data_IF_182974512779
#
_entry.id   IF_182974512779
#
_cell.length_a   1.000
_cell.length_b   1.000
_cell.length_c   1.000
_cell.angle_alpha   90.00
_cell.angle_beta   90.00
_cell.angle_gamma   90.00
#
_symmetry.space_group_name_H-M   'P 1'
#
loop_
_entity.id
_entity.type
_entity.pdbx_description
1 polymer ?
#
# COMPACT_ATOMS: atom_id res chain seq x y z
N UNK A 1 81.18 36.62 -38.78
CA UNK A 1 81.23 37.94 -38.44
C UNK A 1 80.92 37.15 -37.19
N UNK A 2 81.61 37.48 -35.87
CA UNK A 2 82.00 38.52 -35.10
C UNK A 2 80.50 39.38 -34.61
N UNK A 3 80.55 40.04 -33.44
CA UNK A 3 81.55 39.73 -32.12
C UNK A 3 80.78 40.72 -31.12
N UNK A 4 80.65 40.55 -29.65
CA UNK A 4 80.52 39.47 -28.90
C UNK A 4 80.24 39.94 -27.64
N UNK A 5 80.02 39.36 -26.20
CA UNK A 5 80.92 39.14 -24.91
C UNK A 5 81.47 40.36 -24.25
N UNK A 6 80.70 40.52 -23.64
CA UNK A 6 81.15 41.15 -21.90
C UNK A 6 80.16 40.45 -20.55
N UNK A 7 81.61 40.10 -19.55
CA UNK A 7 80.93 39.85 -18.68
C UNK A 7 81.89 40.56 -17.19
N UNK A 8 80.97 41.23 -16.68
CA UNK A 8 82.01 40.97 -15.26
C UNK A 8 81.21 41.72 -13.64
N UNK A 9 80.99 40.87 -13.09
CA UNK A 9 80.84 41.12 -11.29
C UNK A 9 80.78 42.54 -10.07
N UNK A 10 79.76 42.10 -9.34
CA UNK A 10 80.31 42.86 -8.31
C UNK A 10 79.09 43.06 -7.56
N UNK A 11 79.20 42.60 -5.86
CA UNK A 11 78.70 43.11 -4.87
C UNK A 11 77.69 42.48 -3.87
N UNK A 12 77.79 41.56 -3.49
CA UNK A 12 77.66 41.25 -1.67
C UNK A 12 76.31 41.68 -1.34
N UNK A 13 75.46 41.11 -0.46
CA UNK A 13 75.00 40.72 0.41
C UNK A 13 74.98 41.91 1.44
N UNK A 14 73.38 41.82 1.99
CA UNK A 14 73.01 41.68 3.16
C UNK A 14 71.70 41.10 3.82
N UNK A 15 71.81 40.51 5.15
CA UNK A 15 70.72 40.07 5.41
C UNK A 15 69.65 41.40 6.34
N UNK A 16 68.27 40.69 6.08
CA UNK A 16 66.88 41.17 7.01
C UNK A 16 66.17 40.46 7.60
N UNK A 17 66.01 39.35 8.26
CA UNK A 17 64.88 39.24 8.49
C UNK A 17 63.56 39.79 9.18
N UNK A 18 62.68 40.23 8.92
CA UNK A 18 61.13 40.14 10.09
C UNK A 18 59.56 40.46 9.03
N UNK A 19 58.53 39.92 9.33
CA UNK A 19 57.60 40.62 9.47
C UNK A 19 56.34 40.55 8.38
N UNK A 20 54.88 39.82 8.96
CA UNK A 20 53.85 39.85 8.17
C UNK A 20 53.74 40.71 6.98
N UNK A 21 53.12 40.11 5.66
CA UNK A 21 52.29 38.90 5.55
C UNK A 21 51.04 39.28 5.05
N UNK A 22 50.57 38.78 3.75
CA UNK A 22 49.23 40.06 2.94
C UNK A 22 48.16 38.37 2.69
N UNK A 23 47.30 38.75 2.90
CA UNK A 23 45.81 37.74 2.93
C UNK A 23 45.49 37.14 1.39
N UNK A 24 45.07 35.67 1.89
CA UNK A 24 44.45 35.21 0.81
C UNK A 24 43.34 35.14 1.24
N UNK A 25 42.70 35.98 0.38
CA UNK A 25 40.67 36.30 0.19
C UNK A 25 40.41 34.60 0.45
N UNK A 26 40.09 34.25 1.50
CA UNK A 26 38.96 32.92 2.00
C UNK A 26 37.63 32.78 1.58
N UNK A 27 37.10 32.57 0.67
CA UNK A 27 35.50 32.97 0.14
C UNK A 27 35.28 32.87 2.15
N UNK A 28 34.33 33.44 2.22
CA UNK A 28 33.48 33.57 3.39
C UNK A 28 32.41 32.07 2.99
N UNK A 29 32.47 31.06 4.48
CA UNK A 29 31.58 30.22 3.81
C UNK A 29 29.99 30.89 4.06
N UNK A 30 29.09 30.09 3.33
CA UNK A 30 27.91 30.91 2.91
C UNK A 30 27.21 30.75 4.34
N UNK A 31 26.92 31.93 4.78
CA UNK A 31 25.87 31.94 5.92
C UNK A 31 24.49 31.66 5.70
N UNK A 32 24.11 30.35 6.71
CA UNK A 32 23.01 29.86 6.33
C UNK A 32 22.15 30.72 7.07
N UNK A 33 20.92 30.69 6.62
CA UNK A 33 20.24 31.40 6.80
C UNK A 33 19.57 31.23 8.20
N UNK A 34 19.71 32.05 9.56
CA UNK A 34 19.31 31.72 10.79
C UNK A 34 17.99 31.15 11.23
N UNK A 35 17.72 29.86 11.20
CA UNK A 35 15.82 29.60 11.15
C UNK A 35 15.15 30.61 11.96
N UNK A 36 14.53 31.26 11.96
CA UNK A 36 13.13 32.10 12.43
C UNK A 36 12.45 31.03 13.56
N UNK A 37 13.28 31.40 14.92
CA UNK A 37 12.30 30.12 15.62
C UNK A 37 10.77 30.80 15.98
N UNK A 38 10.15 30.68 15.11
CA UNK A 38 8.82 30.49 15.49
C UNK A 38 8.20 30.60 16.33
N UNK A 39 7.78 31.10 17.28
CA UNK A 39 7.39 30.94 18.77
C UNK A 39 5.95 29.89 18.78
N UNK A 40 5.58 29.03 18.77
CA UNK A 40 5.37 28.03 18.83
C UNK A 40 5.07 28.88 20.38
N UNK A 41 4.22 28.66 21.34
CA UNK A 41 3.89 28.35 22.44
C UNK A 41 3.59 26.79 22.72
N UNK A 42 4.56 26.40 22.74
CA UNK A 42 4.38 25.28 23.35
C UNK A 42 3.93 25.11 25.03
N UNK A 43 2.79 25.28 24.75
CA UNK A 43 2.13 24.75 26.27
C UNK A 43 2.10 22.81 26.40
N UNK A 44 3.00 22.53 27.28
CA UNK A 44 3.10 21.19 27.37
C UNK A 44 1.60 20.72 27.39
N UNK A 45 1.11 19.98 26.85
CA UNK A 45 -0.37 19.35 26.42
C UNK A 45 1.00 17.87 27.08
N UNK A 46 0.30 17.71 28.03
CA UNK A 46 1.14 16.08 28.70
C UNK A 46 -0.57 15.51 27.96
N UNK A 47 -0.49 15.43 27.21
CA UNK A 47 -1.24 13.95 26.76
C UNK A 47 -0.59 12.46 27.37
N UNK A 48 -0.67 11.86 28.54
CA UNK A 48 0.00 10.87 28.25
C UNK A 48 -0.62 9.78 27.12
N UNK A 49 0.45 8.95 26.47
CA UNK A 49 -0.11 7.86 25.88
C UNK A 49 -1.41 7.54 25.78
N UNK A 50 -1.50 7.10 27.11
CA UNK A 50 -2.93 6.91 27.91
C UNK A 50 -3.98 7.56 27.52
N UNK A 51 -3.86 8.80 27.65
CA UNK A 51 -4.70 9.86 27.02
C UNK A 51 -5.12 9.98 25.94
N UNK A 52 -4.71 9.48 24.51
CA UNK A 52 -4.64 9.56 23.50
C UNK A 52 -5.54 7.78 23.36
N UNK A 53 -5.02 7.15 23.85
CA UNK A 53 -5.55 5.99 23.60
C UNK A 53 -7.07 5.69 24.68
N UNK A 54 -7.45 6.25 25.76
CA UNK A 54 -8.44 6.59 26.57
C UNK A 54 -9.14 7.31 26.57
N UNK A 55 -9.17 8.40 24.90
CA UNK A 55 -10.00 9.13 24.34
C UNK A 55 -11.26 8.02 24.37
N UNK A 56 -12.21 8.33 25.12
CA UNK A 56 -13.73 7.77 25.67
C UNK A 56 -14.28 8.54 24.71
N UNK A 57 -14.19 8.97 23.39
CA UNK A 57 -15.45 9.20 22.50
C UNK A 57 -16.59 8.39 23.26
N UNK A 58 -17.66 8.86 23.60
CA UNK A 58 -18.86 7.80 23.96
C UNK A 58 -18.79 6.60 22.93
N UNK A 59 -18.94 5.14 23.40
CA UNK A 59 -19.12 4.54 22.29
C UNK A 59 -20.21 4.59 21.17
N UNK A 60 -19.41 5.31 20.33
CA UNK A 60 -20.49 5.34 19.21
C UNK A 60 -21.23 4.51 18.82
N UNK A 61 -22.94 4.72 18.82
CA UNK A 61 -24.03 3.76 19.56
C UNK A 61 -23.69 2.96 18.70
N UNK A 62 -23.56 1.51 18.96
CA UNK A 62 -23.27 0.14 17.68
C UNK A 62 -24.06 0.05 16.89
N UNK A 63 -24.12 0.85 15.90
CA UNK A 63 -24.96 1.01 14.84
C UNK A 63 -25.65 -0.07 14.10
N UNK A 64 -26.86 -0.26 14.58
CA UNK A 64 -27.78 -1.73 14.28
C UNK A 64 -27.27 -2.13 12.80
N UNK A 65 -26.66 -3.67 12.76
CA UNK A 65 -26.93 -4.27 11.46
C UNK A 65 -28.04 -4.40 11.02
N UNK A 66 -28.63 -4.52 9.67
CA UNK A 66 -29.79 -5.08 9.39
C UNK A 66 -29.85 -6.26 9.40
N UNK A 67 -30.34 -7.07 9.70
CA UNK A 67 -30.40 -8.55 9.57
C UNK A 67 -30.65 -8.92 7.94
N UNK A 68 -32.00 -8.07 7.64
CA UNK A 68 -32.41 -8.42 6.21
C UNK A 68 -31.75 -8.56 5.16
N UNK A 69 -30.98 -6.94 5.14
CA UNK A 69 -29.70 -6.74 4.23
C UNK A 69 -28.97 -7.25 4.50
N UNK A 70 -28.42 -8.02 5.41
CA UNK A 70 -27.16 -8.66 5.32
C UNK A 70 -27.32 -9.94 5.25
N UNK A 71 -28.54 -10.53 5.15
CA UNK A 71 -28.93 -11.89 4.61
C UNK A 71 -29.00 -11.72 2.78
N UNK A 72 -29.15 -10.65 2.30
CA UNK A 72 -29.57 -10.32 0.88
C UNK A 72 -28.08 -9.91 0.76
N UNK A 73 -27.03 -9.40 1.26
CA UNK A 73 -25.82 -8.91 0.84
C UNK A 73 -25.21 -10.47 1.26
N UNK A 74 -25.26 -11.18 1.76
CA UNK A 74 -24.70 -12.30 1.60
C UNK A 74 -24.98 -13.62 0.49
N UNK A 75 -26.11 -13.30 0.49
CA UNK A 75 -26.36 -14.27 -1.00
C UNK A 75 -26.03 -13.77 -2.01
N UNK A 76 -25.88 -12.62 -2.57
CA UNK A 76 -25.08 -11.97 -3.63
C UNK A 76 -26.23 -12.28 -4.79
N UNK A 77 -26.38 -11.48 -6.00
CA UNK A 77 -26.52 -11.41 -7.13
C UNK A 77 -26.38 -12.56 -8.42
N UNK A 78 -27.27 -13.11 -9.32
CA UNK A 78 -26.55 -14.21 -9.62
C UNK A 78 -26.38 -13.32 -11.06
N UNK A 79 -25.27 -13.58 -11.19
CA UNK A 79 -24.30 -13.15 -12.60
C UNK A 79 -25.35 -14.14 -13.85
N UNK A 80 -25.64 -13.08 -14.83
CA UNK A 80 -26.37 -13.65 -15.91
C UNK A 80 -25.21 -14.34 -17.07
N UNK A 81 -23.76 -13.92 -17.25
CA UNK A 81 -23.24 -14.01 -17.85
C UNK A 81 -22.25 -15.39 -17.37
N UNK A 82 -22.24 -16.73 -17.92
CA UNK A 82 -21.63 -17.78 -16.84
C UNK A 82 -20.31 -17.12 -17.15
N UNK A 83 -19.22 -17.59 -16.10
CA UNK A 83 -17.55 -17.60 -16.26
C UNK A 83 -17.10 -19.12 -16.14
N UNK A 84 -16.50 -19.22 -17.62
CA UNK A 84 -15.63 -20.53 -17.91
C UNK A 84 -13.83 -20.44 -17.95
N UNK A 85 -13.51 -19.01 -17.93
CA UNK A 85 -12.35 -18.90 -18.44
C UNK A 85 -11.89 -18.15 -18.11
N UNK A 86 -10.68 -17.70 -18.10
CA UNK A 86 -10.20 -16.41 -17.54
C UNK A 86 -10.55 -14.80 -18.20
N UNK A 87 -11.19 -14.58 -19.25
CA UNK A 87 -11.72 -13.96 -20.21
C UNK A 87 -12.91 -13.28 -19.65
N UNK A 88 -13.79 -14.51 -19.75
CA UNK A 88 -15.21 -14.09 -19.09
C UNK A 88 -14.84 -13.73 -17.70
N UNK A 89 -13.97 -14.09 -16.92
CA UNK A 89 -13.66 -13.80 -15.82
C UNK A 89 -13.71 -12.00 -15.37
N UNK A 90 -12.40 -11.94 -15.55
CA UNK A 90 -12.22 -10.49 -16.00
C UNK A 90 -13.08 -9.87 -16.45
N UNK A 91 -13.90 -10.02 -17.66
CA UNK A 91 -15.00 -9.03 -17.81
C UNK A 91 -15.88 -8.87 -17.15
N UNK A 92 -16.39 -9.53 -15.92
CA UNK A 92 -17.01 -9.70 -15.19
C UNK A 92 -16.39 -8.64 -13.87
N UNK A 93 -15.17 -8.83 -13.52
CA UNK A 93 -14.41 -8.27 -12.45
C UNK A 93 -14.34 -6.76 -13.00
N UNK A 94 -14.01 -6.31 -14.18
CA UNK A 94 -14.25 -5.13 -14.82
C UNK A 94 -15.50 -4.25 -14.82
N UNK A 95 -16.35 -5.15 -14.60
CA UNK A 95 -17.66 -4.42 -14.32
C UNK A 95 -17.58 -4.00 -13.03
N UNK A 96 -17.68 -4.86 -12.35
CA UNK A 96 -17.62 -4.36 -10.55
C UNK A 96 -16.22 -3.41 -10.54
N UNK A 97 -15.04 -3.33 -11.77
CA UNK A 97 -13.98 -2.04 -11.20
C UNK A 97 -14.67 -0.93 -11.47
N UNK A 98 -15.43 -0.98 -12.82
CA UNK A 98 -16.00 0.14 -13.13
C UNK A 98 -16.59 1.14 -12.75
N UNK A 99 -18.06 0.22 -11.60
CA UNK A 99 -18.68 0.63 -10.74
C UNK A 99 -17.59 1.60 -9.26
N UNK A 100 -16.97 0.75 -8.49
CA UNK A 100 -15.85 0.81 -7.76
C UNK A 100 -15.24 2.34 -7.88
N UNK A 101 -14.85 2.43 -9.44
CA UNK A 101 -13.59 3.39 -9.83
C UNK A 101 -15.02 4.69 -9.95
N UNK A 102 -15.74 4.75 -10.36
CA UNK A 102 -17.04 5.96 -10.24
C UNK A 102 -17.32 6.42 -9.30
N UNK A 103 -17.37 5.59 -8.23
CA UNK A 103 -17.67 5.67 -6.93
C UNK A 103 -16.41 6.36 -6.44
N UNK A 104 -15.37 5.98 -6.47
CA UNK A 104 -13.74 6.84 -5.91
C UNK A 104 -13.43 8.26 -6.45
N UNK A 105 -13.52 7.94 -7.81
CA UNK A 105 -12.86 9.17 -8.50
C UNK A 105 -14.24 10.75 -8.04
N UNK A 106 -15.54 10.31 -7.38
CA UNK A 106 -16.42 10.86 -6.66
C UNK A 106 -15.98 11.51 -5.18
N UNK A 107 -14.85 10.66 -4.87
CA UNK A 107 -14.05 11.36 -3.01
C UNK A 107 -14.58 9.78 -2.55
N UNK A 108 -14.98 8.84 -3.23
CA UNK A 108 -15.66 7.49 -1.96
C UNK A 108 -16.39 7.51 -1.51
N UNK A 109 -17.06 6.42 -0.60
CA UNK A 109 -17.65 6.99 0.47
C UNK A 109 -17.51 7.93 1.77
N UNK A 110 -16.24 7.84 1.91
CA UNK A 110 -15.78 8.70 3.01
C UNK A 110 -16.32 10.08 2.56
N UNK A 111 -16.21 10.70 1.03
CA UNK A 111 -16.19 12.23 0.90
C UNK A 111 -18.05 12.20 0.91
N UNK A 112 -18.89 11.38 1.01
CA UNK A 112 -19.84 11.06 1.30
C UNK A 112 -20.36 11.43 2.84
N UNK A 113 -19.50 10.85 3.71
CA UNK A 113 -19.73 11.02 5.13
C UNK A 113 -19.31 12.48 5.53
N UNK A 114 -18.42 13.07 5.19
CA UNK A 114 -17.59 14.31 5.32
C UNK A 114 -18.68 14.94 4.60
N UNK A 115 -19.36 15.22 3.86
CA UNK A 115 -20.66 16.15 3.04
C UNK A 115 -21.61 16.62 3.86
N UNK A 116 -21.83 15.38 4.69
CA UNK A 116 -22.84 15.42 5.80
C UNK A 116 -22.42 15.79 7.54
N UNK A 117 -22.83 17.02 7.74
CA UNK A 117 -22.36 17.55 9.12
C UNK A 117 -22.85 16.44 10.08
N UNK A 118 -24.15 15.50 10.09
CA UNK A 118 -24.68 14.29 10.63
C UNK A 118 -23.72 13.14 10.62
N UNK A 119 -23.32 13.03 9.20
CA UNK A 119 -22.79 11.89 9.48
C UNK A 119 -21.13 12.02 9.25
N UNK A 120 -20.49 13.40 9.12
CA UNK A 120 -18.96 13.30 9.91
C UNK A 120 -18.35 12.90 10.84
N UNK A 121 -19.24 12.89 12.26
CA UNK A 121 -18.39 11.58 13.07
C UNK A 121 -17.78 10.22 12.31
N UNK A 122 -19.10 9.31 11.54
CA UNK A 122 -18.79 8.25 11.38
C UNK A 122 -18.11 8.07 10.10
N UNK A 123 -17.02 9.04 9.53
CA UNK A 123 -15.99 8.89 8.52
C UNK A 123 -15.40 8.44 8.40
N UNK A 124 -14.93 7.52 9.12
CA UNK A 124 -14.10 6.32 9.50
C UNK A 124 -14.18 5.15 9.14
N UNK A 125 -16.05 4.86 8.90
CA UNK A 125 -17.13 3.79 8.37
C UNK A 125 -16.44 4.15 6.42
N UNK A 126 -16.79 5.46 6.26
CA UNK A 126 -16.47 5.34 4.60
C UNK A 126 -15.58 4.97 4.27
N UNK A 127 -14.25 5.49 4.92
CA UNK A 127 -12.90 5.10 4.81
C UNK A 127 -12.50 3.51 4.71
N UNK A 128 -12.91 2.87 5.53
CA UNK A 128 -13.23 1.05 5.77
C UNK A 128 -14.03 1.21 4.79
N UNK A 129 -14.70 1.32 4.25
CA UNK A 129 -15.97 0.87 3.20
C UNK A 129 -15.03 1.37 1.72
N UNK A 130 -14.13 2.16 1.51
CA UNK A 130 -13.64 2.35 0.16
C UNK A 130 -12.17 1.76 0.42
N UNK A 131 -11.67 1.81 1.40
CA UNK A 131 -10.92 0.27 1.91
C UNK A 131 -10.45 -0.96 1.18
N UNK A 132 -11.77 -1.52 1.71
CA UNK A 132 -12.17 -2.70 1.85
C UNK A 132 -12.91 -3.11 0.77
N UNK A 133 -14.26 -2.44 -0.31
CA UNK A 133 -14.61 -2.30 -1.55
C UNK A 133 -13.45 -2.60 -2.19
N UNK A 134 -11.86 -2.05 -2.33
CA UNK A 134 -10.90 -1.80 -2.85
C UNK A 134 -9.99 -3.49 -3.55
N UNK A 135 -9.72 -3.93 -1.56
CA UNK A 135 -9.63 -5.23 -1.37
C UNK A 135 -10.57 -6.04 -2.33
N UNK A 136 -11.88 -6.53 -2.38
CA UNK A 136 -12.71 -7.45 -2.51
C UNK A 136 -12.54 -6.87 -4.23
N UNK A 137 -12.44 -6.08 -4.83
CA UNK A 137 -12.40 -5.98 -6.30
C UNK A 137 -10.86 -6.40 -6.83
N UNK A 138 -10.06 -5.86 -6.07
CA UNK A 138 -8.56 -6.53 -6.60
C UNK A 138 -8.42 -8.28 -6.48
N UNK A 139 -9.20 -8.70 -5.24
CA UNK A 139 -8.66 -10.23 -4.76
C UNK A 139 -9.94 -11.43 -5.78
N UNK A 140 -10.99 -10.43 -6.67
CA UNK A 140 -11.70 -11.04 -7.08
C UNK A 140 -10.95 -10.87 -8.62
N UNK A 141 -9.99 -9.86 -8.98
CA UNK A 141 -9.51 -9.70 -10.19
C UNK A 141 -7.90 -10.65 -10.00
N UNK A 142 -7.05 -10.62 -8.84
CA UNK A 142 -6.26 -11.66 -8.44
C UNK A 142 -6.72 -13.39 -8.57
N UNK A 143 -8.19 -13.75 -8.69
CA UNK A 143 -8.68 -14.92 -8.88
C UNK A 143 -8.36 -15.31 -10.05
N UNK A 144 -9.08 -13.86 -10.69
CA UNK A 144 -9.41 -14.50 -12.16
C UNK A 144 -8.28 -14.65 -12.94
N UNK A 145 -6.89 -13.86 -12.21
CA UNK A 145 -5.95 -14.18 -13.10
C UNK A 145 -4.88 -15.28 -13.04
N UNK A 146 -5.00 -15.49 -12.11
CA UNK A 146 -3.97 -16.65 -11.37
C UNK A 146 -4.82 -18.05 -10.97
N UNK A 147 -6.24 -17.87 -11.54
CA UNK A 147 -7.47 -19.30 -11.55
C UNK A 147 -6.77 -20.55 -11.76
N UNK A 148 -5.68 -20.71 -13.17
CA UNK A 148 -4.98 -22.12 -13.59
C UNK A 148 -3.20 -21.86 -13.08
N UNK A 149 -3.15 -21.43 -11.67
CA UNK A 149 -1.83 -21.58 -11.14
C UNK A 149 -1.48 -20.19 -10.76
N UNK A 150 -0.33 -19.27 -9.81
CA UNK A 150 -0.43 -18.26 -9.61
C UNK A 150 1.00 -18.20 -10.28
N UNK A 151 1.11 -16.95 -10.99
CA UNK A 151 2.55 -16.96 -12.04
C UNK A 151 4.05 -16.09 -10.85
N UNK A 152 4.72 -17.52 -11.24
CA UNK A 152 6.37 -16.82 -10.65
C UNK A 152 6.98 -15.89 -11.19
N UNK A 153 7.29 -14.83 -10.04
CA UNK A 153 7.64 -13.47 -10.77
C UNK A 153 8.98 -14.12 -10.95
N UNK A 154 9.50 -13.54 -11.52
CA UNK A 154 11.20 -13.55 -12.55
C UNK A 154 12.08 -14.03 -11.32
N UNK A 155 12.73 -12.98 -10.60
CA UNK A 155 13.28 -13.37 -9.46
C UNK A 155 13.26 -14.31 -8.54
N UNK A 156 12.01 -15.04 -8.39
CA UNK A 156 11.54 -16.26 -7.42
C UNK A 156 11.59 -17.21 -9.10
N UNK A 157 11.81 -17.01 -9.79
CA UNK A 157 12.64 -18.67 -10.79
C UNK A 157 14.00 -18.72 -10.65
N UNK A 158 14.51 -17.72 -10.50
CA UNK A 158 15.73 -17.86 -10.28
C UNK A 158 16.76 -18.27 -9.07
N UNK A 159 15.77 -17.71 -8.00
CA UNK A 159 15.85 -18.22 -6.51
C UNK A 159 15.60 -19.39 -6.14
N UNK A 160 14.34 -20.09 -7.03
CA UNK A 160 14.08 -21.36 -6.88
C UNK A 160 15.23 -22.20 -7.78
N UNK A 161 15.66 -21.82 -8.73
CA UNK A 161 16.51 -22.45 -9.22
C UNK A 161 17.78 -23.12 -8.62
N UNK A 162 18.13 -21.89 -7.85
CA UNK A 162 19.32 -21.95 -7.15
C UNK A 162 19.06 -23.30 -5.88
N UNK A 163 17.60 -22.46 -5.36
CA UNK A 163 17.37 -23.85 -3.83
C UNK A 163 17.19 -25.13 -4.80
N UNK A 164 16.58 -25.35 -6.26
CA UNK A 164 16.67 -26.53 -6.32
C UNK A 164 18.12 -27.06 -6.58
N UNK A 165 19.10 -26.46 -6.74
CA UNK A 165 20.24 -27.02 -7.10
C UNK A 165 21.32 -26.75 -6.15
N UNK A 166 21.61 -25.91 -4.80
CA UNK A 166 22.38 -26.06 -3.72
C UNK A 166 21.32 -26.63 -2.36
N UNK A 167 20.45 -26.44 -2.36
CA UNK A 167 19.44 -26.43 -0.85
C UNK A 167 19.29 -25.19 -0.32
N UNK A 168 18.12 -25.48 0.32
CA UNK A 168 17.81 -23.97 0.77
C UNK A 168 18.68 -22.82 1.97
N UNK A 169 19.36 -24.29 2.91
CA UNK A 169 20.56 -22.98 3.72
C UNK A 169 22.11 -23.09 2.90
N UNK A 170 22.10 -23.71 1.88
CA UNK A 170 23.43 -23.05 1.16
C UNK A 170 23.03 -21.54 0.82
N UNK A 171 21.88 -21.41 -0.08
CA UNK A 171 21.23 -20.57 -0.60
C UNK A 171 20.98 -18.97 0.21
N UNK A 172 20.34 -19.54 1.69
CA UNK A 172 20.32 -18.64 2.55
C UNK A 172 21.47 -18.26 3.01
N UNK A 173 22.88 -18.78 2.75
CA UNK A 173 23.97 -17.98 3.34
C UNK A 173 24.70 -17.67 1.98
N UNK A 174 24.64 -18.06 1.02
CA UNK A 174 24.95 -17.33 0.13
C UNK A 174 24.88 -15.43 0.26
N UNK A 175 23.18 -15.49 -0.14
CA UNK A 175 22.99 -14.45 -0.14
C UNK A 175 23.17 -13.47 1.30
N UNK A 176 23.47 -14.15 2.50
CA UNK A 176 24.07 -13.41 3.59
C UNK A 176 25.66 -13.14 3.80
N UNK A 177 26.40 -14.00 3.09
CA UNK A 177 27.56 -13.65 2.31
C UNK A 177 27.48 -12.77 1.08
N UNK A 178 26.84 -12.42 0.59
CA UNK A 178 26.60 -11.41 -0.33
C UNK A 178 25.90 -9.90 0.27
N UNK A 179 26.15 -9.91 1.37
CA UNK A 179 25.59 -8.59 2.44
C UNK A 179 24.16 -8.53 2.62
N UNK A 180 23.22 -9.04 1.74
CA UNK A 180 21.68 -9.04 1.74
C UNK A 180 21.68 -9.17 3.31
N UNK A 181 20.10 -8.36 3.60
CA UNK A 181 19.79 -8.55 4.91
C UNK A 181 18.99 -9.69 5.40
N UNK A 182 19.41 -9.91 7.44
CA UNK A 182 18.86 -11.41 7.21
C UNK A 182 17.45 -11.42 7.26
N UNK A 183 16.45 -10.08 7.36
CA UNK A 183 15.10 -10.34 7.57
C UNK A 183 14.42 -10.62 5.54
N UNK A 184 15.00 -9.50 4.85
CA UNK A 184 15.22 -9.86 3.64
C UNK A 184 15.63 -11.04 2.81
N UNK A 185 16.32 -11.88 3.41
CA UNK A 185 16.52 -12.76 2.99
C UNK A 185 15.01 -14.03 2.80
N UNK A 186 14.99 -14.11 4.58
CA UNK A 186 14.14 -14.96 5.00
C UNK A 186 12.56 -14.15 4.44
N UNK A 187 12.53 -13.22 4.02
CA UNK A 187 11.04 -13.09 3.22
C UNK A 187 11.18 -13.31 1.82
N UNK A 188 11.87 -13.29 1.00
CA UNK A 188 12.68 -14.30 -0.10
C UNK A 188 12.12 -15.65 -0.27
N UNK A 189 12.80 -16.54 0.75
CA UNK A 189 12.79 -17.22 0.74
C UNK A 189 11.78 -18.13 1.15
N UNK A 190 10.54 -17.29 2.20
CA UNK A 190 9.55 -17.98 2.77
C UNK A 190 8.10 -17.64 1.60
N UNK A 191 8.80 -16.54 0.42
CA UNK A 191 7.52 -16.25 -0.86
C UNK A 191 8.41 -17.26 -1.80
N UNK A 192 9.40 -17.68 -1.87
CA UNK A 192 9.84 -18.64 -2.85
C UNK A 192 9.23 -20.27 -2.85
N UNK A 193 8.89 -20.46 -1.30
CA UNK A 193 8.71 -21.73 -0.66
C UNK A 193 7.01 -21.42 -0.73
N UNK A 194 6.43 -20.10 -1.02
CA UNK A 194 4.74 -20.37 -0.73
C UNK A 194 4.51 -20.32 -2.28
N UNK A 195 5.35 -19.09 -3.08
CA UNK A 195 5.35 -19.68 -4.62
C UNK A 195 5.03 -20.78 -5.49
N UNK A 196 6.05 -21.71 -4.77
CA UNK A 196 6.22 -23.28 -5.15
C UNK A 196 5.03 -23.95 -4.97
N UNK A 197 4.72 -23.99 -3.59
CA UNK A 197 3.09 -24.78 -3.18
C UNK A 197 2.10 -23.76 -3.92
N UNK A 198 1.72 -22.72 -4.43
CA UNK A 198 0.77 -22.01 -5.17
C UNK A 198 0.69 -22.47 -6.53
N UNK A 199 2.11 -22.45 -7.21
CA UNK A 199 2.09 -22.48 -8.43
C UNK A 199 1.08 -23.42 -9.45
N UNK A 200 1.01 -24.70 -8.97
CA UNK A 200 -0.17 -25.15 -10.19
C UNK A 200 -1.76 -25.41 -9.02
N UNK A 201 -2.18 -24.17 -8.43
CA UNK A 201 -3.47 -24.23 -7.32
C UNK A 201 -4.32 -23.62 -8.72
N UNK A 202 -5.10 -24.54 -8.47
CA UNK A 202 -6.47 -24.30 -9.57
C UNK A 202 -7.71 -23.48 -8.56
N UNK A 203 -8.37 -22.55 -9.23
CA UNK A 203 -9.65 -22.24 -7.98
C UNK A 203 -10.87 -22.59 -9.28
N UNK A 204 -11.60 -22.78 -9.36
CA UNK A 204 -12.62 -23.36 -10.05
C UNK A 204 -13.70 -22.17 -10.62
N UNK A 205 -13.85 -21.81 -11.73
CA UNK A 205 -14.45 -20.60 -12.17
C UNK A 205 -16.15 -20.87 -11.68
N UNK A 206 -16.69 -21.47 -11.28
CA UNK A 206 -18.10 -21.22 -10.72
C UNK A 206 -17.69 -20.99 -8.92
N UNK A 207 -16.83 -21.55 -8.62
CA UNK A 207 -16.57 -20.70 -7.21
C UNK A 207 -16.09 -19.18 -7.33
N UNK A 208 -15.18 -19.11 -8.45
CA UNK A 208 -15.32 -17.38 -8.85
C UNK A 208 -16.50 -16.56 -8.98
N UNK A 209 -17.21 -17.38 -10.02
CA UNK A 209 -18.25 -16.58 -10.30
C UNK A 209 -19.46 -16.26 -9.02
N UNK A 210 -19.42 -17.46 -7.88
CA UNK A 210 -20.62 -16.95 -6.89
C UNK A 210 -19.97 -16.03 -6.18
N UNK A 211 -18.29 -15.75 -5.80
CA UNK A 211 -17.92 -14.80 -4.75
C UNK A 211 -17.78 -13.29 -6.00
N UNK A 212 -18.11 -13.02 -7.36
CA UNK A 212 -18.45 -11.95 -8.07
C UNK A 212 -19.99 -11.72 -7.89
N UNK A 213 -20.38 -12.86 -7.76
CA UNK A 213 -22.00 -12.34 -7.77
C UNK A 213 -22.30 -12.09 -6.09
N UNK A 214 -21.50 -12.17 -5.42
CA UNK A 214 -21.44 -11.13 -3.75
C UNK A 214 -20.74 -10.25 -3.99
N UNK A 215 -19.73 -9.66 -4.50
CA UNK A 215 -19.38 -8.99 -5.04
C UNK A 215 -19.99 -8.03 -5.48
N UNK A 216 -20.53 -8.08 -6.83
CA UNK A 216 -21.52 -7.31 -7.36
C UNK A 216 -23.09 -6.20 -6.07
N UNK A 217 -23.65 -7.62 -5.56
CA UNK A 217 -24.56 -6.85 -4.34
C UNK A 217 -23.80 -5.78 -3.66
N UNK A 218 -22.44 -5.80 -3.49
CA UNK A 218 -21.55 -5.49 -2.41
C UNK A 218 -21.25 -3.63 -2.85
N UNK A 219 -20.65 -4.15 -3.92
CA UNK A 219 -20.53 -3.08 -5.18
C UNK A 219 -21.41 -1.80 -5.43
N UNK A 220 -22.52 -2.99 -5.75
CA UNK A 220 -23.93 -2.16 -5.69
C UNK A 220 -24.38 -1.21 -4.65
N UNK A 221 -23.96 -2.03 -3.88
CA UNK A 221 -24.80 -1.34 -2.26
C UNK A 221 -23.99 -0.40 -1.77
N UNK A 222 -22.56 -0.39 -1.77
CA UNK A 222 -21.54 0.71 -1.79
C UNK A 222 -22.06 2.22 -2.79
N UNK A 223 -22.35 1.65 -4.63
CA UNK A 223 -22.63 2.93 -5.73
C UNK A 223 -24.27 3.37 -5.12
N UNK A 224 -25.19 2.69 -4.58
CA UNK A 224 -26.47 3.37 -3.82
C UNK A 224 -25.84 3.83 -2.91
N UNK A 225 -25.31 3.78 -1.70
CA UNK A 225 -25.08 4.57 -0.55
C UNK A 225 -24.32 6.04 -1.02
N UNK A 226 -23.56 6.32 -1.89
CA UNK A 226 -22.78 7.18 -2.29
C UNK A 226 -23.44 7.66 -3.67
N UNK A 227 -24.67 7.62 -3.21
CA UNK A 227 -25.67 9.00 -4.48
C UNK A 227 -26.54 8.99 -3.44
N UNK A 228 -26.65 8.43 -2.23
CA UNK A 228 -28.15 8.95 -1.04
C UNK A 228 -27.88 9.64 -0.61
N UNK A 229 -28.56 10.93 -0.76
CA UNK A 229 -29.20 12.18 -0.07
C UNK A 229 -29.70 12.10 1.29
N UNK A 230 -28.52 12.86 2.44
CA UNK A 230 -29.32 12.38 3.98
C UNK A 230 -29.73 13.45 4.40
N UNK A 231 -30.43 13.30 5.41
CA UNK A 231 -31.41 14.13 5.67
C UNK A 231 -31.37 13.39 7.50
N UNK A 232 -32.24 14.46 8.47
CA UNK A 232 -32.74 13.59 9.56
C UNK A 232 -33.46 12.34 9.97
N UNK A 233 -34.66 12.70 9.09
CA UNK A 233 -35.45 11.61 8.85
C UNK A 233 -34.61 10.00 8.77
N UNK A 234 -33.72 9.95 7.97
CA UNK A 234 -33.64 9.16 7.07
C UNK A 234 -31.46 8.60 7.45
N UNK A 235 -31.30 9.36 8.57
CA UNK A 235 -29.80 9.39 9.05
C UNK A 235 -29.55 7.87 9.40
N UNK A 236 -29.93 7.21 10.44
CA UNK A 236 -30.64 5.92 11.22
C UNK A 236 -30.07 4.96 9.86
N UNK A 237 -31.31 5.01 9.30
CA UNK A 237 -31.38 4.06 8.48
C UNK A 237 -29.67 3.83 7.35
N UNK A 238 -29.44 4.93 6.97
CA UNK A 238 -28.20 5.41 6.31
C UNK A 238 -26.81 5.14 6.71
N UNK A 239 -27.44 5.43 8.19
CA UNK A 239 -26.17 4.64 8.67
C UNK A 239 -25.81 2.88 8.92
N UNK A 240 -26.93 2.39 9.73
CA UNK A 240 -27.40 0.91 9.62
C UNK A 240 -26.83 0.17 8.50
N UNK A 241 -27.66 1.05 7.21
CA UNK A 241 -26.95 0.38 5.64
C UNK A 241 -25.48 0.58 5.34
N UNK A 242 -24.67 1.78 5.76
CA UNK A 242 -23.37 1.55 5.38
C UNK A 242 -22.69 0.02 6.84
N UNK A 243 -22.87 0.32 8.44
CA UNK A 243 -22.31 -0.43 9.13
C UNK A 243 -22.49 -1.69 8.03
N UNK A 244 -23.88 -2.60 7.50
CA UNK A 244 -24.29 -3.52 7.59
C UNK A 244 -23.53 -3.79 6.12
N UNK A 245 -23.47 -2.86 4.85
CA UNK A 245 -22.65 -2.96 4.36
C UNK A 245 -20.94 -3.07 4.54
N UNK A 246 -20.73 -2.82 5.41
CA UNK A 246 -18.65 -2.89 6.00
C UNK A 246 -18.76 -4.29 6.97
N UNK A 247 -19.82 -4.83 7.65
CA UNK A 247 -19.82 -5.85 8.49
C UNK A 247 -19.96 -6.81 7.14
N UNK A 248 -20.82 -7.21 6.61
CA UNK A 248 -21.04 -7.88 5.60
C UNK A 248 -19.60 -8.72 4.60
N UNK A 249 -19.15 -7.33 4.25
CA UNK A 249 -17.62 -7.04 3.76
C UNK A 249 -16.64 -7.79 4.32
N UNK A 250 -16.60 -7.14 5.43
CA UNK A 250 -15.54 -7.96 6.23
C UNK A 250 -15.37 -8.96 6.62
N UNK A 251 -16.61 -9.63 7.27
CA UNK A 251 -16.92 -11.31 7.16
C UNK A 251 -16.38 -11.79 5.85
N UNK A 252 -16.90 -11.50 4.61
CA UNK A 252 -16.89 -12.05 3.54
C UNK A 252 -15.17 -12.14 3.51
N UNK A 253 -14.48 -10.84 3.40
CA UNK A 253 -12.70 -11.14 3.09
C UNK A 253 -11.76 -11.69 4.32
N UNK A 254 -12.41 -11.83 5.38
CA UNK A 254 -11.78 -12.40 6.71
C UNK A 254 -12.40 -14.18 7.08
N UNK A 255 -13.18 -14.16 6.29
CA UNK A 255 -13.96 -15.79 6.55
C UNK A 255 -13.78 -16.55 5.11
N UNK A 256 -13.92 -16.07 4.00
CA UNK A 256 -13.78 -17.05 3.02
C UNK A 256 -12.52 -17.15 2.48
N UNK A 257 -12.15 -18.63 3.08
CA UNK A 257 -10.82 -18.60 2.46
C UNK A 257 -10.21 -18.66 1.04
N UNK A 258 -11.18 -18.81 -0.11
CA UNK A 258 -10.79 -18.09 -1.46
C UNK A 258 -10.30 -16.56 -1.68
N UNK A 259 -10.80 -15.88 -0.89
CA UNK A 259 -10.63 -14.67 -1.05
C UNK A 259 -9.49 -14.03 0.47
N UNK A 260 -9.40 -14.84 1.41
CA UNK A 260 -8.28 -15.03 2.27
C UNK A 260 -6.89 -15.39 1.76
N UNK A 261 -6.99 -16.12 0.87
CA UNK A 261 -5.80 -17.07 0.08
C UNK A 261 -5.48 -15.88 -1.31
N UNK A 262 -6.59 -15.35 -1.93
CA UNK A 262 -6.14 -14.45 -2.60
C UNK A 262 -5.23 -13.24 -1.96
N UNK A 263 -5.64 -12.80 -1.06
CA UNK A 263 -5.14 -11.29 -0.60
C UNK A 263 -3.51 -11.85 0.28
N UNK A 264 -3.55 -13.06 0.92
CA UNK A 264 -2.25 -13.22 0.65
C UNK A 264 -1.20 -13.39 -0.25
N UNK A 265 -1.65 -13.84 -1.53
CA UNK A 265 -0.58 -13.75 -2.78
C UNK A 265 -0.09 -12.32 -3.27
N UNK A 266 -1.19 -11.33 -3.21
CA UNK A 266 -1.37 -10.53 -3.43
C UNK A 266 -0.13 -9.13 -2.61
N UNK A 267 -0.74 -9.46 -1.40
CA UNK A 267 -0.45 -8.78 -0.31
C UNK A 267 1.67 -8.65 -0.14
N UNK A 268 2.22 -9.63 -0.38
CA UNK A 268 3.27 -10.46 0.09
C UNK A 268 4.16 -10.75 -1.18
N UNK A 269 4.21 -9.63 -2.48
CA UNK A 269 5.63 -9.79 -3.32
C UNK A 269 6.62 -9.18 -2.78
N UNK A 270 8.00 -9.79 -2.44
CA UNK A 270 9.01 -9.22 -2.04
C UNK A 270 9.39 -7.85 -3.05
N UNK A 271 10.06 -6.81 -2.28
CA UNK A 271 10.83 -5.87 -2.94
C UNK A 271 11.90 -6.96 -3.30
N UNK A 272 12.45 -6.75 -4.38
CA UNK A 272 13.93 -6.67 -5.16
C UNK A 272 14.58 -6.16 -5.86
N UNK A 273 15.68 -5.30 -6.18
CA UNK A 273 16.44 -5.02 -7.25
C UNK A 273 17.47 -6.14 -8.13
N UNK A 274 17.68 -5.97 -9.19
CA UNK A 274 18.15 -6.53 -10.59
C UNK A 274 19.66 -7.56 -9.92
N UNK A 275 20.30 -6.37 -9.18
CA UNK A 275 21.34 -6.36 -8.24
C UNK A 275 21.46 -7.44 -6.91
N UNK A 276 20.36 -8.04 -6.87
CA UNK A 276 19.85 -8.33 -5.83
C UNK A 276 20.30 -10.10 -5.96
N UNK A 277 20.80 -10.50 -7.35
CA UNK A 277 21.04 -11.48 -7.85
C UNK A 277 22.51 -11.60 -8.57
#
# INVERSE_FOLDING_TARGET
>A
MSRGIVVVLGFSMWFALSGCGDEQEEQAPLKLIEREVTWVKEKPVETTHEEVLDGKEPLRSSTPVDPELAALLRRGETIKTKVQDRASCLKQVEALDKTRTAVQVNGGLWTWFEKHETLRPYSDKGMQLDSNTNKLVFALRHLCETSQGVPIAPFVRQLNARVDASGLETVRQELLDLGKAPADVEIWLNFSERSRKKKNRVVEYPVIQSLIGKGSALVKKYDELSKRTVSKDNLDAALSEAQTLLTVLNELLGENETLVMALDEDVKLPYFFPSDM
#
